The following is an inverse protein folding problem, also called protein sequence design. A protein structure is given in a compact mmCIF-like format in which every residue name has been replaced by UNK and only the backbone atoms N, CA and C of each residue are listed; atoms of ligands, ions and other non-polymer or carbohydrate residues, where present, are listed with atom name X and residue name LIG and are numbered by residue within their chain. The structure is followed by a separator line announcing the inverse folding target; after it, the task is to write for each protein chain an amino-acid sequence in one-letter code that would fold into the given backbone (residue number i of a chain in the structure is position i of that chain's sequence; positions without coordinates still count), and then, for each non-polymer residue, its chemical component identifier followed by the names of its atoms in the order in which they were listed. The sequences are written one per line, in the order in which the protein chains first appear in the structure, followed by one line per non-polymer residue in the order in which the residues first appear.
data_IF_693853964317
#
_entry.id   IF_693853964317
#
_cell.length_a   1.000
_cell.length_b   1.000
_cell.length_c   1.000
_cell.angle_alpha   90.00
_cell.angle_beta   90.00
_cell.angle_gamma   90.00
#
_symmetry.space_group_name_H-M   'P 1'
#
loop_
_entity.id
_entity.type
_entity.pdbx_description
1 polymer ?
#
# COMPACT_ATOMS: atom_id res chain seq x y z
N UNK A 1 -26.14 18.06 -28.67
CA UNK A 1 -25.97 16.63 -27.85
C UNK A 1 -24.57 16.56 -27.94
N UNK A 2 -24.24 16.45 -26.25
CA UNK A 2 -23.11 16.38 -25.57
C UNK A 2 -22.53 14.79 -25.53
N UNK A 3 -21.19 14.69 -26.01
CA UNK A 3 -20.50 13.29 -25.79
C UNK A 3 -19.98 13.96 -24.13
N UNK A 4 -20.45 13.07 -23.34
CA UNK A 4 -19.38 12.73 -21.89
C UNK A 4 -18.71 11.60 -22.11
N UNK A 5 -17.29 12.27 -21.76
CA UNK A 5 -16.35 11.11 -21.95
C UNK A 5 -16.41 10.09 -20.79
N UNK A 6 -16.64 8.86 -20.75
CA UNK A 6 -16.27 7.72 -19.61
C UNK A 6 -15.24 7.79 -19.24
N UNK A 7 -14.83 8.33 -18.46
CA UNK A 7 -13.47 7.86 -17.35
C UNK A 7 -14.16 6.96 -16.45
N UNK A 8 -13.76 6.02 -16.96
CA UNK A 8 -13.43 4.53 -16.14
C UNK A 8 -12.00 3.97 -15.98
N UNK A 9 -11.30 5.15 -15.08
CA UNK A 9 -9.90 4.67 -14.34
C UNK A 9 -10.28 3.85 -13.36
N UNK A 10 -11.06 2.40 -13.79
CA UNK A 10 -11.74 1.75 -12.80
C UNK A 10 -10.07 0.82 -12.22
N UNK A 11 -9.71 1.48 -11.33
CA UNK A 11 -9.15 0.37 -10.07
C UNK A 11 -10.11 -0.67 -10.43
N UNK A 12 -8.84 -1.71 -10.61
CA UNK A 12 -9.49 -3.53 -10.34
C UNK A 12 -9.17 -3.74 -9.22
N UNK A 13 -10.64 -3.46 -8.79
CA UNK A 13 -11.23 -3.88 -7.36
C UNK A 13 -11.87 -5.44 -7.56
N UNK A 14 -11.52 -6.12 -7.53
CA UNK A 14 -11.29 -7.51 -7.00
C UNK A 14 -10.51 -8.21 -6.59
N UNK A 15 -10.33 -9.04 -4.94
CA UNK A 15 -9.68 -10.08 -4.59
C UNK A 15 -10.12 -10.70 -6.26
N UNK A 16 -9.00 -11.38 -6.25
CA UNK A 16 -9.09 -12.81 -7.74
C UNK A 16 -9.18 -13.77 -7.12
N UNK A 17 -9.55 -14.93 -7.78
CA UNK A 17 -10.24 -16.33 -7.29
C UNK A 17 -9.08 -17.36 -6.84
N UNK A 18 -7.80 -16.69 -7.13
CA UNK A 18 -7.18 -17.36 -6.13
C UNK A 18 -6.75 -17.52 -4.75
N UNK A 19 -7.76 -17.62 -4.42
CA UNK A 19 -7.96 -17.89 -2.16
C UNK A 19 -7.42 -19.05 -1.84
N UNK A 20 -6.56 -19.31 -1.64
CA UNK A 20 -5.78 -20.38 -0.89
C UNK A 20 -5.68 -20.05 0.43
N UNK A 21 -4.60 -18.58 0.17
CA UNK A 21 -4.32 -17.90 1.34
C UNK A 21 -3.81 -16.79 1.66
N UNK A 22 -4.26 -15.80 1.44
CA UNK A 22 -4.26 -14.30 1.85
C UNK A 22 -3.85 -13.68 3.34
N UNK A 23 -4.29 -14.67 3.78
CA UNK A 23 -4.14 -14.54 5.76
C UNK A 23 -2.35 -14.79 5.59
N UNK A 24 -2.35 -15.97 5.38
CA UNK A 24 -0.44 -16.80 5.14
C UNK A 24 0.43 -15.32 4.53
N UNK A 25 -0.59 -15.26 3.64
CA UNK A 25 0.69 -13.85 2.62
C UNK A 25 0.81 -12.69 3.30
N UNK A 26 -0.23 -12.35 4.15
CA UNK A 26 -0.32 -11.31 5.28
C UNK A 26 0.63 -11.49 6.28
N UNK A 27 0.41 -12.50 6.88
CA UNK A 27 1.59 -12.73 7.75
C UNK A 27 3.19 -13.10 7.23
N UNK A 28 3.57 -13.59 5.97
CA UNK A 28 4.69 -13.62 5.30
C UNK A 28 4.93 -12.25 4.84
N UNK A 29 4.07 -11.03 4.44
CA UNK A 29 4.21 -10.06 4.14
C UNK A 29 5.36 -9.22 5.61
N UNK A 30 4.20 -9.22 6.82
CA UNK A 30 4.63 -8.85 8.37
C UNK A 30 6.38 -9.39 8.54
N UNK A 31 6.28 -10.60 8.50
CA UNK A 31 7.66 -11.35 8.63
C UNK A 31 8.39 -11.34 8.03
N UNK A 32 8.32 -10.27 6.95
CA UNK A 32 9.59 -9.48 5.60
C UNK A 32 9.74 -8.27 6.17
N UNK A 33 9.15 -7.40 7.16
CA UNK A 33 8.58 -6.44 7.48
C UNK A 33 8.15 -5.31 6.46
N UNK A 34 7.45 -6.11 5.49
CA UNK A 34 6.89 -5.14 4.33
C UNK A 34 5.42 -4.73 4.94
N UNK A 35 5.75 -3.56 3.46
CA UNK A 35 3.78 -3.66 3.18
C UNK A 35 2.73 -4.44 2.98
N UNK A 36 1.66 -4.68 3.03
CA UNK A 36 0.69 -5.63 2.27
C UNK A 36 0.56 -5.60 0.68
N UNK A 37 0.59 -6.66 0.39
CA UNK A 37 0.43 -6.90 -1.16
C UNK A 37 -0.32 -7.83 -1.39
N UNK A 38 -1.50 -7.48 -2.39
CA UNK A 38 -2.03 -8.65 -3.16
C UNK A 38 -1.03 -9.74 -3.23
N UNK A 39 -1.35 -11.33 -3.23
CA UNK A 39 -0.93 -12.31 -3.54
C UNK A 39 -0.07 -12.75 -4.90
N UNK A 40 -0.18 -12.28 -5.67
CA UNK A 40 0.63 -11.80 -6.95
C UNK A 40 1.98 -11.14 -6.49
N UNK A 41 2.24 -10.33 -5.63
CA UNK A 41 3.19 -9.25 -5.38
C UNK A 41 3.01 -8.08 -6.12
N UNK A 42 2.03 -8.06 -6.96
CA UNK A 42 1.69 -6.92 -7.79
C UNK A 42 1.84 -5.72 -7.64
N UNK A 43 0.82 -5.60 -6.56
CA UNK A 43 0.19 -4.20 -6.05
C UNK A 43 0.55 -4.23 -4.62
N UNK A 44 0.25 -3.07 -3.97
CA UNK A 44 0.02 -3.61 -2.60
C UNK A 44 -1.53 -3.16 -2.02
N UNK A 45 -1.57 -3.43 -1.14
CA UNK A 45 -2.98 -3.44 -0.57
C UNK A 45 -3.33 -2.09 -0.48
N UNK A 46 -5.46 -1.76 -1.05
CA UNK A 46 -5.32 -0.20 -0.64
C UNK A 46 -6.59 -0.30 0.06
N UNK A 47 -6.71 0.63 0.86
CA UNK A 47 -8.35 0.69 1.38
C UNK A 47 -9.58 0.59 0.27
N UNK A 48 -9.78 0.77 -0.74
CA UNK A 48 -10.61 -0.07 -1.56
C UNK A 48 -10.69 -1.53 -1.62
N UNK A 49 -9.95 -2.01 -1.17
CA UNK A 49 -9.97 -3.62 -1.28
C UNK A 49 -10.47 -4.17 -0.22
N UNK A 50 -10.97 -3.63 0.93
CA UNK A 50 -11.92 -3.72 2.22
C UNK A 50 -12.91 -3.35 2.10
N UNK A 51 -13.59 -2.61 1.26
CA UNK A 51 -14.87 -2.54 1.05
C UNK A 51 -15.83 -2.93 0.21
N UNK A 52 -15.42 -3.89 -0.04
CA UNK A 52 -16.24 -5.46 -0.75
C UNK A 52 -16.65 -6.31 0.01
N UNK A 53 -18.29 -6.86 -0.37
CA UNK A 53 -18.33 -8.31 0.43
C UNK A 53 -17.88 -9.43 0.32
N UNK A 54 -16.48 -9.52 -0.22
CA UNK A 54 -16.02 -10.91 -0.55
C UNK A 54 -14.30 -10.83 0.08
N UNK A 55 -13.97 -9.65 1.06
CA UNK A 55 -13.20 -10.37 2.25
C UNK A 55 -12.89 -11.13 2.87
N UNK A 56 -12.48 -12.18 2.81
CA UNK A 56 -12.21 -13.44 4.29
C UNK A 56 -11.95 -12.46 5.27
N UNK A 57 -12.69 -12.92 6.11
CA UNK A 57 -12.12 -12.71 7.90
C UNK A 57 -11.40 -12.60 8.44
N UNK A 58 -10.00 -13.69 8.17
CA UNK A 58 -9.10 -13.55 8.43
C UNK A 58 -7.99 -13.24 7.91
N UNK A 59 -8.16 -12.92 6.42
CA UNK A 59 -7.57 -11.59 6.09
C UNK A 59 -7.46 -10.11 6.29
N UNK A 60 -8.74 -9.91 6.63
CA UNK A 60 -9.28 -8.75 7.27
C UNK A 60 -8.13 -8.76 8.84
N UNK A 61 -8.64 -9.72 9.28
CA UNK A 61 -7.82 -9.47 11.05
C UNK A 61 -6.29 -9.62 11.03
N UNK A 62 -5.54 -10.09 10.03
CA UNK A 62 -4.33 -10.19 10.01
C UNK A 62 -3.55 -8.80 8.97
N UNK A 63 -4.56 -7.91 8.28
CA UNK A 63 -4.40 -6.95 7.64
C UNK A 63 -4.63 -5.85 8.79
N UNK A 64 -5.66 -6.09 9.51
CA UNK A 64 -5.45 -4.73 10.67
C UNK A 64 -4.74 -4.81 12.17
N UNK A 65 -3.74 -5.92 12.03
CA UNK A 65 -3.00 -6.70 12.95
C UNK A 65 -1.33 -5.83 12.15
N UNK A 66 -1.23 -6.17 11.21
CA UNK A 66 -0.07 -6.31 10.47
C UNK A 66 0.27 -5.54 9.67
N UNK A 67 -0.69 -4.23 9.23
CA UNK A 67 -0.74 -3.72 8.27
C UNK A 67 0.14 -1.86 8.96
N UNK A 68 1.05 -2.01 7.64
CA UNK A 68 2.14 -0.90 7.56
C UNK A 68 1.29 0.32 7.54
N UNK A 69 0.55 0.40 6.56
CA UNK A 69 -0.31 1.30 6.67
C UNK A 69 -1.46 1.60 6.97
N UNK A 70 -1.92 2.86 8.16
CA UNK A 70 -2.72 2.44 9.36
C UNK A 70 -4.32 2.93 8.60
N UNK A 71 -4.56 3.63 7.24
CA UNK A 71 -5.76 3.22 6.70
C UNK A 71 -6.22 2.45 6.47
N UNK A 72 -5.19 1.72 5.97
CA UNK A 72 -5.40 0.05 5.17
C UNK A 72 -6.04 -1.02 6.64
N UNK A 73 -5.36 -0.55 7.63
CA UNK A 73 -5.61 -0.87 8.88
C UNK A 73 -6.75 -0.64 9.76
N UNK A 74 -7.10 0.41 9.46
CA UNK A 74 -8.23 0.92 9.75
C UNK A 74 -9.83 0.32 8.79
N UNK A 75 -9.40 0.21 7.65
CA UNK A 75 -10.54 -0.26 6.89
C UNK A 75 -10.09 -1.67 6.88
N UNK A 76 -8.97 -2.29 7.28
CA UNK A 76 -9.71 -3.88 7.64
C UNK A 76 -10.51 -4.00 8.70
N UNK A 77 -10.96 -2.99 9.41
CA UNK A 77 -11.79 -3.30 10.10
C UNK A 77 -13.20 -3.38 10.31
N UNK A 78 -13.65 -2.62 9.11
CA UNK A 78 -15.01 -2.56 8.57
C UNK A 78 -15.29 -3.88 8.28
N UNK A 79 -15.14 -4.52 7.18
CA UNK A 79 -15.84 -6.05 6.89
C UNK A 79 -15.98 -7.03 8.14
N UNK A 80 -15.05 -7.21 8.96
CA UNK A 80 -15.07 -7.74 10.51
C UNK A 80 -16.39 -7.07 11.13
N UNK A 81 -16.80 -5.80 11.21
CA UNK A 81 -17.79 -4.94 11.78
C UNK A 81 -18.68 -5.43 11.33
N UNK A 82 -19.15 -5.35 10.49
CA UNK A 82 -20.41 -4.98 9.64
C UNK A 82 -21.25 -6.57 9.52
N UNK A 83 -20.36 -7.86 9.55
CA UNK A 83 -20.66 -9.40 9.47
C UNK A 83 -21.18 -10.07 11.00
N UNK A 84 -21.00 -8.96 12.25
CA UNK A 84 -21.50 -8.99 13.65
C UNK A 84 -22.58 -9.31 13.94
N UNK A 85 -23.49 -7.86 13.42
CA UNK A 85 -25.20 -8.11 13.83
C UNK A 85 -26.03 -8.94 12.99
N UNK A 86 -25.45 -9.76 12.02
CA UNK A 86 -26.49 -10.72 11.35
C UNK A 86 -25.57 -12.61 11.91
N UNK A 87 -24.74 -12.43 12.79
CA UNK A 87 -24.34 -13.59 13.22
C UNK A 87 -24.78 -14.00 14.05
N UNK A 88 -24.86 -15.48 14.43
CA UNK A 88 -25.66 -15.78 15.78
C UNK A 88 -24.68 -15.94 17.17
N UNK A 89 -25.06 -15.81 18.60
CA UNK A 89 -24.24 -15.24 20.06
C UNK A 89 -22.92 -16.10 19.81
N UNK A 90 -23.25 -17.49 19.35
CA UNK A 90 -21.89 -18.20 19.51
C UNK A 90 -20.53 -17.94 18.10
N UNK A 91 -20.71 -17.34 17.11
CA UNK A 91 -19.91 -16.78 16.29
C UNK A 91 -19.77 -15.47 16.67
N UNK A 92 -20.55 -14.18 17.43
CA UNK A 92 -20.71 -13.03 18.34
C UNK A 92 -19.13 -12.80 18.90
N UNK A 93 -19.45 -14.21 20.10
CA UNK A 93 -18.59 -14.30 20.99
C UNK A 93 -16.82 -14.95 20.11
N UNK A 94 -16.75 -15.49 19.45
CA UNK A 94 -15.45 -15.87 18.82
C UNK A 94 -15.12 -14.25 17.56
N UNK A 95 -15.84 -13.81 17.37
CA UNK A 95 -15.13 -12.01 16.64
C UNK A 95 -15.29 -10.92 17.71
N UNK A 96 -15.90 -10.84 19.14
CA UNK A 96 -15.24 -10.46 20.41
C UNK A 96 -13.85 -10.87 20.79
N UNK A 97 -13.82 -11.90 20.66
CA UNK A 97 -12.30 -12.56 20.88
C UNK A 97 -11.23 -12.39 19.88
N UNK A 98 -11.48 -12.30 18.57
CA UNK A 98 -11.05 -11.66 17.48
C UNK A 98 -10.69 -10.13 17.20
N UNK A 99 -11.37 -9.33 18.26
CA UNK A 99 -10.79 -8.16 18.15
C UNK A 99 -10.43 -7.92 19.38
N UNK A 100 -10.32 -8.56 20.66
CA UNK A 100 -9.33 -8.19 21.68
C UNK A 100 -8.03 -9.07 21.00
N UNK A 101 -7.80 -9.62 20.46
CA UNK A 101 -6.59 -10.33 19.39
C UNK A 101 -6.03 -9.09 18.87
N UNK A 102 -6.78 -8.54 18.41
CA UNK A 102 -6.24 -7.28 17.04
C UNK A 102 -6.19 -6.29 18.26
N UNK A 103 -6.70 -5.79 19.18
CA UNK A 103 -6.00 -4.98 20.48
C UNK A 103 -5.17 -5.16 20.85
N UNK A 104 -4.86 -6.55 21.57
CA UNK A 104 -3.83 -6.63 22.11
C UNK A 104 -2.38 -7.13 20.87
N UNK A 105 -2.60 -7.11 19.97
CA UNK A 105 -1.46 -7.60 19.09
C UNK A 105 -0.58 -7.10 17.83
N UNK A 106 -2.12 -5.84 17.92
CA UNK A 106 -1.32 -4.79 17.24
C UNK A 106 -0.35 -3.58 17.19
N UNK A 107 0.78 -3.19 16.87
CA UNK A 107 1.32 -2.19 17.01
C UNK A 107 1.14 -0.98 17.14
N UNK A 108 0.28 -0.31 16.22
CA UNK A 108 -0.40 0.69 15.96
C UNK A 108 -1.64 1.56 16.75
N UNK A 109 -1.30 2.08 17.75
CA UNK A 109 -1.89 2.35 19.11
C UNK A 109 -3.14 3.16 18.56
N UNK A 110 -3.76 3.84 17.32
CA UNK A 110 -4.87 4.00 16.75
C UNK A 110 -5.83 2.82 16.41
N UNK A 111 -5.37 2.32 16.23
CA UNK A 111 -6.06 0.26 15.65
C UNK A 111 -6.58 -0.27 17.19
N UNK A 112 -5.68 0.05 18.28
CA UNK A 112 -6.00 -0.37 20.10
C UNK A 112 -7.10 0.16 20.10
N UNK A 113 -6.86 1.39 19.55
CA UNK A 113 -8.49 2.24 20.20
C UNK A 113 -9.64 2.44 19.81
N UNK A 114 -9.55 2.00 18.07
CA UNK A 114 -10.81 1.68 16.79
C UNK A 114 -11.11 0.35 17.87
N UNK A 115 -10.41 -0.91 17.83
CA UNK A 115 -10.99 -2.08 17.93
C UNK A 115 -11.51 -2.14 19.72
N UNK A 116 -10.80 -1.94 20.56
CA UNK A 116 -11.20 -1.45 21.87
C UNK A 116 -12.74 -0.88 22.19
N UNK A 117 -13.03 0.70 21.05
CA UNK A 117 -13.98 1.27 21.02
C UNK A 117 -15.26 0.49 20.63
N UNK A 118 -15.27 -0.21 19.36
CA UNK A 118 -16.13 -1.32 18.94
C UNK A 118 -16.44 -2.54 20.08
N UNK A 119 -15.18 -3.09 20.43
CA UNK A 119 -15.85 -3.98 21.93
C UNK A 119 -16.74 -3.32 22.81
N UNK A 120 -16.03 -1.96 23.43
CA UNK A 120 -16.83 -1.22 24.08
C UNK A 120 -18.32 -0.90 23.56
N UNK A 121 -18.51 -0.83 22.53
CA UNK A 121 -19.78 -0.29 22.42
C UNK A 121 -20.97 -1.76 21.87
N UNK A 122 -20.42 -2.77 21.75
CA UNK A 122 -20.75 -4.16 21.33
C UNK A 122 -21.02 -3.71 20.08
N UNK A 123 -20.44 -3.57 19.42
CA UNK A 123 -20.51 -3.37 17.68
C UNK A 123 -21.48 -2.69 17.34
N UNK A 124 -22.00 -1.73 17.76
CA UNK A 124 -23.28 -0.81 17.31
C UNK A 124 -23.20 -0.52 16.10
N UNK A 125 -23.88 -0.62 15.02
CA UNK A 125 -23.96 0.14 13.90
C UNK A 125 -24.12 1.65 13.69
N UNK A 126 -24.37 2.04 14.68
CA UNK A 126 -24.50 3.44 15.11
C UNK A 126 -22.73 3.95 15.01
N UNK A 127 -22.07 3.19 15.78
CA UNK A 127 -20.76 3.18 15.95
C UNK A 127 -19.73 2.96 14.80
N UNK A 128 -20.19 1.88 14.14
CA UNK A 128 -19.68 1.29 12.97
C UNK A 128 -19.45 2.08 11.68
N UNK A 129 -21.08 2.80 11.76
CA UNK A 129 -21.39 3.98 11.17
C UNK A 129 -20.41 5.23 10.90
N UNK A 130 -20.04 5.44 12.08
CA UNK A 130 -19.10 6.47 12.89
C UNK A 130 -17.87 6.47 12.46
N UNK A 131 -17.33 5.42 12.13
CA UNK A 131 -16.02 4.29 11.99
C UNK A 131 -15.99 4.60 10.37
N UNK A 132 -17.06 4.19 9.71
CA UNK A 132 -17.45 4.17 7.97
C UNK A 132 -17.12 5.92 7.70
N UNK A 133 -17.58 6.41 8.33
CA UNK A 133 -17.74 8.00 8.23
C UNK A 133 -16.36 8.83 8.65
N UNK A 134 -15.82 8.50 9.54
CA UNK A 134 -14.32 9.24 10.05
C UNK A 134 -13.53 8.59 8.57
N UNK A 135 -13.19 7.20 8.68
CA UNK A 135 -12.29 6.37 7.59
C UNK A 135 -12.68 7.78 5.77
N UNK A 136 -14.26 7.89 5.63
CA UNK A 136 -14.47 8.56 4.70
C UNK A 136 -13.80 9.79 4.96
N UNK A 137 -14.22 10.19 5.99
CA UNK A 137 -13.02 11.98 5.98
C UNK A 137 -11.75 11.80 5.98
N UNK A 138 -11.25 10.95 6.13
CA UNK A 138 -9.94 10.88 5.99
C UNK A 138 -9.45 10.67 4.70
N UNK A 139 -10.12 9.17 4.01
CA UNK A 139 -9.57 8.98 2.56
C UNK A 139 -9.90 10.20 1.21
N UNK A 140 -11.09 10.89 1.73
CA UNK A 140 -11.80 11.63 0.51
C UNK A 140 -10.64 12.88 0.17
N UNK A 141 -10.22 13.15 1.02
CA UNK A 141 -9.37 14.41 0.80
C UNK A 141 -8.04 13.72 0.08
N UNK A 142 -7.76 13.06 0.49
CA UNK A 142 -6.39 11.77 0.34
C UNK A 142 -6.69 11.78 -1.63
N UNK A 143 -8.00 11.26 -1.61
CA UNK A 143 -8.49 10.95 -3.44
C UNK A 143 -8.21 12.17 -4.06
N UNK A 144 -8.53 13.34 -3.72
CA UNK A 144 -8.61 14.72 -4.15
C UNK A 144 -7.66 15.31 -4.34
N UNK A 145 -6.82 14.87 -3.89
CA UNK A 145 -4.88 15.09 -4.11
C UNK A 145 -4.86 14.57 -4.75
N UNK A 146 -4.90 12.86 -4.86
CA UNK A 146 -4.52 12.47 -5.81
C UNK A 146 -4.65 12.72 -7.07
N UNK A 147 -6.01 12.64 -7.54
CA UNK A 147 -6.67 13.00 -8.65
C UNK A 147 -6.13 14.38 -8.90
N UNK A 148 -6.23 15.43 -8.65
CA UNK A 148 -5.48 16.66 -8.88
C UNK A 148 -4.10 16.76 -8.93
N UNK A 149 -3.23 15.44 -8.55
CA UNK A 149 -1.92 15.38 -8.77
C UNK A 149 -1.83 14.47 -10.17
N UNK A 150 -3.13 13.40 -10.67
CA UNK A 150 -2.87 13.25 -11.90
C UNK A 150 -3.37 14.24 -13.32
N UNK A 151 -4.10 15.07 -12.75
CA UNK A 151 -4.16 16.22 -13.50
C UNK A 151 -2.42 16.87 -14.03
N UNK A 152 -1.95 17.09 -12.74
CA UNK A 152 -0.60 17.83 -13.20
C UNK A 152 0.60 16.67 -13.88
N UNK A 153 0.32 15.61 -13.62
CA UNK A 153 1.21 14.48 -14.31
C UNK A 153 0.30 14.56 -15.95
N UNK A 154 -0.41 15.37 -15.74
CA UNK A 154 -1.15 14.92 -17.37
C UNK A 154 -0.79 16.05 -18.32
N UNK A 155 -1.05 17.48 -17.88
CA UNK A 155 -0.02 18.47 -18.22
C UNK A 155 1.25 18.46 -18.34
N UNK A 156 2.09 17.75 -17.60
CA UNK A 156 4.01 17.23 -18.02
C UNK A 156 3.57 16.58 -19.22
N UNK A 157 2.80 15.04 -19.33
CA UNK A 157 2.38 15.04 -20.36
C UNK A 157 2.16 15.48 -22.12
N UNK A 158 1.39 16.43 -21.73
CA UNK A 158 0.69 17.45 -22.60
C UNK A 158 2.24 18.75 -22.92
N UNK A 159 2.90 18.62 -22.06
CA UNK A 159 4.28 19.45 -22.34
C UNK A 159 4.14 20.83 -21.87
N UNK A 160 2.50 21.00 -21.10
CA UNK A 160 1.88 22.41 -20.55
C UNK A 160 2.62 23.18 -19.64
N UNK A 161 3.08 22.23 -18.66
CA UNK A 161 4.09 22.21 -17.60
C UNK A 161 6.21 21.96 -17.71
N UNK A 162 6.70 23.24 -17.16
CA UNK A 162 7.92 22.64 -17.51
C UNK A 162 8.49 21.52 -16.36
N UNK A 163 9.41 20.82 -15.93
CA UNK A 163 10.20 20.05 -15.25
C UNK A 163 10.48 20.64 -13.70
N UNK A 164 10.87 21.98 -13.64
CA UNK A 164 10.95 21.86 -12.46
C UNK A 164 9.67 21.95 -11.81
N UNK A 165 8.70 22.62 -12.57
CA UNK A 165 7.49 22.57 -11.68
C UNK A 165 6.36 21.80 -11.67
N UNK A 166 6.44 20.23 -12.32
CA UNK A 166 6.24 19.53 -11.69
C UNK A 166 7.07 18.53 -10.59
N UNK A 167 7.86 19.22 -10.51
CA UNK A 167 8.98 18.45 -9.42
C UNK A 167 8.56 18.92 -7.94
N UNK A 168 8.14 20.50 -8.01
CA UNK A 168 7.66 21.28 -6.70
C UNK A 168 6.14 20.87 -6.52
N UNK A 169 5.41 20.47 -7.30
CA UNK A 169 4.11 19.79 -7.43
C UNK A 169 4.04 18.55 -6.67
N UNK A 170 5.48 17.88 -7.30
CA UNK A 170 5.14 16.24 -6.48
C UNK A 170 5.93 16.21 -5.51
N UNK A 171 7.04 16.79 -4.62
CA UNK A 171 7.37 17.56 -3.40
C UNK A 171 6.31 17.47 -2.41
N UNK A 172 5.41 18.84 -2.90
CA UNK A 172 4.10 18.94 -2.33
C UNK A 172 3.07 18.00 -1.91
N UNK A 173 2.98 17.30 -3.19
CA UNK A 173 1.95 16.25 -3.17
C UNK A 173 2.26 15.08 -2.46
N UNK A 174 3.99 14.92 -2.00
CA UNK A 174 4.68 13.85 -1.47
C UNK A 174 4.20 14.27 0.36
N UNK A 175 4.69 15.44 0.54
CA UNK A 175 4.83 15.99 1.60
C UNK A 175 3.42 16.07 2.84
N UNK A 176 2.28 16.30 1.63
CA UNK A 176 0.67 16.77 1.80
C UNK A 176 0.11 14.41 2.20
N UNK A 177 1.05 14.05 1.13
CA UNK A 177 0.29 12.71 1.61
C UNK A 177 1.35 11.53 2.25
N UNK A 178 2.60 11.54 2.49
CA UNK A 178 3.17 11.41 3.32
C UNK A 178 2.38 10.98 4.89
N UNK A 179 1.84 9.59 5.67
CA UNK A 179 0.71 9.29 6.90
C UNK A 179 -0.48 10.08 6.27
N UNK A 180 -0.78 10.44 4.88
CA UNK A 180 -2.59 10.91 4.94
C UNK A 180 -3.04 10.05 3.68
N UNK A 181 -2.06 9.46 2.91
CA UNK A 181 -2.49 8.88 1.63
C UNK A 181 -2.56 7.21 1.94
N UNK A 182 -3.28 6.26 1.41
CA UNK A 182 -3.13 4.97 1.02
C UNK A 182 -1.98 4.98 0.52
N UNK A 183 -0.70 4.38 1.25
CA UNK A 183 0.32 4.32 0.15
C UNK A 183 0.23 3.69 -1.10
N UNK A 184 -0.43 2.34 -0.97
CA UNK A 184 -0.83 1.78 -2.10
C UNK A 184 -0.94 2.67 -3.87
N UNK A 185 -2.23 3.43 -3.62
CA UNK A 185 -2.55 4.39 -4.17
C UNK A 185 -1.21 5.19 -4.85
N UNK A 186 -0.57 5.57 -3.97
CA UNK A 186 0.69 6.41 -3.77
C UNK A 186 1.46 5.36 -4.93
N UNK A 187 1.94 4.62 -4.83
CA UNK A 187 2.99 3.78 -5.09
C UNK A 187 2.41 3.27 -6.48
N UNK A 188 1.16 3.52 -6.92
CA UNK A 188 0.66 2.99 -8.22
C UNK A 188 0.46 4.52 -9.35
N UNK A 189 0.51 5.41 -8.68
CA UNK A 189 0.93 6.49 -9.26
C UNK A 189 2.34 6.72 -9.96
N UNK A 190 3.54 6.14 -8.88
CA UNK A 190 4.70 6.03 -9.36
C UNK A 190 5.11 5.37 -10.08
N UNK A 191 4.89 4.18 -10.19
CA UNK A 191 4.40 3.05 -11.34
C UNK A 191 3.84 3.33 -12.58
N UNK A 192 2.76 4.19 -12.66
CA UNK A 192 2.43 4.78 -13.94
C UNK A 192 3.27 5.43 -14.34
N UNK A 193 3.80 6.63 -13.81
CA UNK A 193 4.74 7.91 -14.11
C UNK A 193 6.21 7.24 -14.85
N UNK A 194 6.29 6.16 -14.36
CA UNK A 194 7.75 5.10 -14.45
C UNK A 194 8.04 4.40 -15.84
N UNK A 195 6.49 3.89 -15.70
CA UNK A 195 6.33 3.05 -16.61
C UNK A 195 5.76 4.10 -18.07
N UNK A 196 5.35 5.25 -18.10
CA UNK A 196 4.93 6.19 -19.21
C UNK A 196 6.17 6.48 -20.25
N UNK A 197 6.14 6.54 -21.49
CA UNK A 197 7.42 6.51 -22.19
C UNK A 197 6.96 8.17 -22.85
N UNK A 198 6.61 8.66 -22.37
CA UNK A 198 5.85 9.62 -22.57
C UNK A 198 6.68 10.94 -22.18
N UNK A 199 6.50 10.67 -20.09
CA UNK A 199 7.49 11.17 -19.54
C UNK A 199 9.20 10.95 -19.96
N UNK A 200 9.91 11.87 -19.64
CA UNK A 200 11.22 12.56 -20.07
C UNK A 200 12.22 11.20 -18.87
N UNK A 201 13.22 10.85 -18.88
CA UNK A 201 14.03 9.98 -18.21
C UNK A 201 14.27 11.24 -17.45
N UNK A 202 14.66 11.92 -17.85
CA UNK A 202 15.19 13.52 -16.77
C UNK A 202 14.24 13.65 -15.98
N UNK A 203 13.29 13.72 -15.71
CA UNK A 203 12.13 13.73 -14.81
C UNK A 203 12.03 11.98 -13.87
N UNK A 204 12.18 10.90 -14.56
CA UNK A 204 12.10 10.08 -14.06
C UNK A 204 13.32 10.15 -12.82
N UNK A 205 14.59 10.35 -13.19
CA UNK A 205 15.70 10.29 -12.78
C UNK A 205 15.80 11.04 -11.14
N UNK A 206 14.85 12.71 -11.17
CA UNK A 206 15.00 13.79 -10.49
C UNK A 206 13.98 13.11 -9.31
N UNK A 207 12.93 12.29 -9.60
CA UNK A 207 12.12 11.95 -8.85
C UNK A 207 12.56 10.44 -7.94
N UNK A 208 13.49 9.79 -8.70
CA UNK A 208 14.18 8.36 -8.35
C UNK A 208 15.42 9.07 -6.75
N UNK A 209 15.43 10.35 -7.59
CA UNK A 209 16.04 11.32 -6.39
C UNK A 209 15.34 11.44 -4.95
N UNK A 210 14.63 12.10 -5.47
CA UNK A 210 12.99 12.69 -4.18
C UNK A 210 13.03 11.43 -3.22
N UNK A 211 13.05 10.13 -3.82
CA UNK A 211 12.65 9.05 -2.91
C UNK A 211 14.09 8.84 -1.81
N UNK A 212 15.44 9.14 -2.13
CA UNK A 212 16.28 8.95 -0.78
C UNK A 212 15.63 9.98 0.21
N UNK A 213 14.98 10.85 0.21
CA UNK A 213 14.44 11.68 1.52
C UNK A 213 13.08 10.78 1.87
N UNK A 214 12.84 9.72 1.52
CA UNK A 214 11.88 8.58 2.35
C UNK A 214 12.65 8.19 3.44
N UNK A 215 11.49 7.42 4.52
CA UNK A 215 11.72 6.99 5.46
C UNK A 215 12.24 5.21 4.75
N UNK A 216 13.41 5.07 5.28
CA UNK A 216 14.21 3.50 5.27
C UNK A 216 13.71 2.33 4.29
N UNK A 217 12.05 2.12 5.05
CA UNK A 217 11.18 1.28 4.35
C UNK A 217 10.69 1.60 3.20
N UNK A 218 9.77 2.64 3.21
CA UNK A 218 9.15 3.41 2.31
C UNK A 218 9.84 3.26 0.80
N UNK A 219 11.40 4.11 0.82
CA UNK A 219 12.34 3.77 -0.18
C UNK A 219 12.91 2.89 -0.37
N UNK A 220 12.77 1.90 0.48
CA UNK A 220 12.90 0.52 0.38
C UNK A 220 11.45 -0.47 -0.90
N UNK A 221 10.62 -0.32 -0.69
CA UNK A 221 9.50 -0.39 -1.31
C UNK A 221 9.21 -0.01 -2.50
N UNK A 222 9.40 1.34 -2.63
CA UNK A 222 9.12 2.23 -3.83
C UNK A 222 10.06 2.19 -4.70
N UNK A 223 11.68 1.71 -4.65
CA UNK A 223 12.47 2.12 -5.26
C UNK A 223 12.74 0.36 -5.84
N UNK A 224 12.36 -0.51 -5.23
CA UNK A 224 12.49 -2.00 -6.01
C UNK A 224 11.33 -2.37 -6.18
N UNK A 225 10.35 -1.49 -6.55
CA UNK A 225 9.37 -1.69 -7.20
C UNK A 225 9.63 -1.09 -8.48
N UNK A 226 10.02 0.57 -8.53
CA UNK A 226 10.66 1.23 -10.44
C UNK A 226 11.48 0.20 -10.72
N UNK A 227 12.46 -1.30 -10.03
CA UNK A 227 13.49 -1.71 -10.95
C UNK A 227 12.62 -3.13 -11.26
N UNK A 228 11.57 -3.36 -10.44
CA UNK A 228 10.74 -4.39 -10.85
C UNK A 228 9.87 -4.54 -12.27
N UNK A 229 9.76 -3.20 -12.67
CA UNK A 229 8.36 -2.34 -13.74
C UNK A 229 9.39 -3.43 -15.13
N UNK A 230 8.09 -3.67 -15.50
CA UNK A 230 9.10 -4.20 -16.89
C UNK A 230 9.03 -2.80 -17.96
N UNK A 231 10.37 -3.08 -18.66
CA UNK A 231 10.40 -2.23 -19.93
C UNK A 231 11.24 -0.98 -19.27
N UNK A 232 11.85 -0.77 -18.17
CA UNK A 232 12.47 0.38 -17.73
C UNK A 232 13.85 0.45 -18.93
N UNK A 233 14.11 1.42 -19.15
CA UNK A 233 15.25 2.11 -19.95
C UNK A 233 15.98 1.41 -19.38
N UNK A 234 17.12 1.16 -20.02
CA UNK A 234 18.89 0.73 -19.22
C UNK A 234 19.27 1.87 -18.50
N UNK A 235 19.75 2.74 -19.06
CA UNK A 235 19.76 3.73 -18.84
C UNK A 235 19.41 4.64 -17.32
N UNK A 236 17.95 4.61 -16.77
CA UNK A 236 17.48 4.69 -15.80
C UNK A 236 17.71 3.66 -14.86
N UNK A 237 17.78 2.56 -14.94
CA UNK A 237 18.01 1.42 -14.54
C UNK A 237 19.54 1.54 -13.79
N UNK A 238 20.45 2.35 -14.70
CA UNK A 238 21.86 1.93 -14.26
C UNK A 238 22.14 3.34 -13.81
N UNK A 239 21.29 4.60 -14.05
CA UNK A 239 21.36 5.77 -12.93
C UNK A 239 20.87 5.17 -11.70
N UNK A 240 19.55 4.64 -11.52
CA UNK A 240 19.41 4.60 -9.89
C UNK A 240 20.04 3.71 -9.36
N UNK A 241 20.84 2.81 -10.06
CA UNK A 241 22.00 1.98 -9.20
C UNK A 241 22.81 2.75 -9.16
N UNK A 242 23.37 3.11 -9.61
CA UNK A 242 24.84 3.88 -9.31
C UNK A 242 23.90 4.95 -7.93
N UNK A 243 23.22 5.67 -8.39
CA UNK A 243 22.41 6.87 -6.85
C UNK A 243 22.57 5.88 -5.85
N UNK A 244 21.94 4.51 -5.89
CA UNK A 244 21.60 3.69 -4.32
C UNK A 244 23.20 3.14 -3.98
N UNK A 245 23.99 2.90 -4.70
CA UNK A 245 25.69 2.48 -4.22
C UNK A 245 26.70 4.18 -3.83
N UNK A 246 25.71 5.49 -4.07
CA UNK A 246 26.68 6.54 -3.52
C UNK A 246 25.84 6.48 -2.65
N UNK A 247 24.68 6.58 -2.31
CA UNK A 247 23.78 7.35 -1.24
C UNK A 247 23.54 6.47 -0.27
N UNK A 248 23.39 5.58 -0.21
CA UNK A 248 22.66 4.82 0.69
C UNK A 248 23.89 3.46 0.99
N UNK A 249 24.01 2.90 2.30
CA UNK A 249 24.61 1.71 2.48
C UNK A 249 24.39 0.44 1.57
N UNK A 250 25.63 -0.31 2.13
CA UNK A 250 25.61 -1.48 1.68
C UNK A 250 24.12 -2.64 1.73
N UNK A 251 24.09 -2.84 3.36
CA UNK A 251 23.05 -3.36 3.58
C UNK A 251 21.80 -2.51 3.12
N UNK A 252 21.25 -1.59 2.81
CA UNK A 252 19.85 -1.35 2.65
C UNK A 252 20.33 -1.36 0.77
N UNK A 253 21.35 -1.42 -0.15
CA UNK A 253 21.27 -1.57 -1.32
C UNK A 253 20.81 -3.37 -1.84
N UNK A 254 21.24 -3.95 -0.43
CA UNK A 254 21.51 -5.13 -0.93
C UNK A 254 19.88 -5.70 -0.50
N UNK A 255 19.36 -5.15 0.72
CA UNK A 255 17.72 -5.11 0.68
C UNK A 255 17.01 -5.03 -0.62
N UNK A 256 16.76 -3.36 -0.95
CA UNK A 256 16.47 -3.22 -2.14
C UNK A 256 16.57 -4.48 -3.50
N UNK A 257 17.80 -4.74 -3.75
CA UNK A 257 17.90 -5.71 -4.84
C UNK A 257 17.42 -7.08 -4.85
N UNK A 258 17.12 -7.54 -3.18
CA UNK A 258 16.59 -8.93 -2.66
C UNK A 258 15.22 -8.97 -2.92
N UNK A 259 14.26 -7.76 -2.18
CA UNK A 259 13.48 -7.49 -2.92
C UNK A 259 12.94 -7.21 -4.06
N UNK A 260 13.42 -7.13 -4.66
CA UNK A 260 13.28 -6.78 -6.61
C UNK A 260 13.29 -7.84 -7.03
N UNK A 261 13.92 -9.05 -6.70
CA UNK A 261 14.05 -10.16 -7.21
C UNK A 261 13.17 -11.02 -6.61
N UNK A 262 12.82 -10.66 -5.48
CA UNK A 262 11.71 -11.32 -4.74
C UNK A 262 10.39 -11.25 -5.70
N UNK A 263 10.25 -9.68 -6.09
CA UNK A 263 8.62 -9.56 -7.01
C UNK A 263 8.94 -9.96 -8.31
N UNK A 264 10.05 -10.02 -8.82
CA UNK A 264 10.17 -10.80 -10.30
C UNK A 264 10.04 -12.10 -10.08
N UNK A 265 9.93 -13.04 -9.07
CA UNK A 265 9.48 -14.01 -8.60
C UNK A 265 10.81 -14.81 -9.44
N UNK A 266 12.10 -14.32 -9.08
CA UNK A 266 13.15 -15.19 -9.08
C UNK A 266 13.62 -16.23 -8.06
N UNK A 267 13.07 -15.89 -6.95
CA UNK A 267 12.65 -16.53 -5.58
C UNK A 267 11.17 -16.92 -5.13
N UNK A 268 11.13 -17.92 -4.41
CA UNK A 268 9.86 -17.96 -3.74
C UNK A 268 9.76 -17.24 -2.60
N UNK A 269 8.99 -17.19 -1.80
CA UNK A 269 8.75 -16.60 -0.19
C UNK A 269 9.39 -17.58 0.84
N UNK A 270 9.63 -19.11 0.37
CA UNK A 270 10.09 -19.88 0.99
C UNK A 270 11.09 -19.46 1.14
N UNK A 271 12.04 -19.59 -0.59
CA UNK A 271 13.24 -19.53 0.12
C UNK A 271 13.83 -18.18 0.57
N UNK A 272 12.95 -17.27 0.70
CA UNK A 272 13.61 -16.15 1.88
C UNK A 272 13.22 -16.06 3.13
N UNK A 273 12.57 -16.99 3.28
CA UNK A 273 12.33 -17.18 4.69
C UNK A 273 13.47 -18.26 5.09
N UNK A 274 13.97 -18.94 4.58
CA UNK A 274 15.26 -20.30 4.75
C UNK A 274 16.59 -19.23 4.87
N UNK A 275 16.59 -18.52 4.03
CA UNK A 275 17.71 -17.20 4.32
C UNK A 275 17.55 -16.25 5.44
N UNK A 276 16.65 -15.68 5.54
CA UNK A 276 16.22 -15.07 6.76
C UNK A 276 16.78 -15.89 8.01
N UNK A 277 16.34 -16.83 8.17
CA UNK A 277 16.41 -18.01 9.40
C UNK A 277 17.69 -18.24 9.57
N UNK A 278 18.65 -18.38 8.31
CA UNK A 278 19.97 -18.81 8.43
C UNK A 278 21.02 -17.59 8.80
N UNK A 279 20.52 -16.55 8.50
CA UNK A 279 21.46 -15.44 8.91
C UNK A 279 20.98 -14.88 10.58
N UNK A 280 19.98 -15.41 10.94
CA UNK A 280 19.33 -15.15 12.21
C UNK A 280 20.35 -15.99 13.14
N UNK A 281 21.23 -16.96 13.06
CA UNK A 281 21.07 -18.32 13.61
C UNK A 281 22.94 -18.11 13.57
N UNK A 282 23.45 -16.99 13.31
CA UNK A 282 24.79 -16.83 13.45
C UNK A 282 25.16 -15.20 14.20
#
# INVERSE_FOLDING_TARGET
MADTPSTDNQFHTGFDNSMGNLADHFLNCAKLGRYLTVESGSRFIITDDFRGDSVLSEAAAMAAIYSKDQLVAEAALLPLSQSIPIMSIESRDKYERLFHLIEEQTLDAGIKDVAGSLIRSRFRAAEIRALESELGNKISPARIRYRDFLLVVKQLMDKEIIEKSFLDEFRQFTQDVAGKLDFGIYSFCLDSIFSSQRISDTIKKLLALELLNYPTLIRRELISNIFALPGQSQEIVSFISNMLDQYLNVETVVEIKLLKDLKLNRFSMQQVNELVENTSSQ
#
